data_IF_713913663381
#
_entry.id   IF_713913663381
#
_cell.length_a   1.000
_cell.length_b   1.000
_cell.length_c   1.000
_cell.angle_alpha   90.00
_cell.angle_beta   90.00
_cell.angle_gamma   90.00
#
_symmetry.space_group_name_H-M   'P 1'
#
loop_
_entity.id
_entity.type
_entity.pdbx_description
1 polymer ?
#
# COMPACT_ATOMS: atom_id res chain seq x y z
N UNK A 1 -43.76 -56.23 36.59
CA UNK A 1 -42.38 -56.66 37.14
C UNK A 1 -40.99 -55.67 35.69
N UNK A 2 -41.97 -55.37 34.73
CA UNK A 2 -41.38 -54.67 33.64
C UNK A 2 -40.93 -53.39 34.22
N UNK A 3 -41.58 -52.70 34.60
CA UNK A 3 -41.15 -51.20 34.92
C UNK A 3 -39.45 -51.36 35.77
N UNK A 4 -39.12 -52.15 36.49
CA UNK A 4 -37.66 -51.73 37.15
C UNK A 4 -36.76 -52.27 36.04
N UNK A 5 -37.20 -52.90 35.00
CA UNK A 5 -35.71 -53.09 33.92
C UNK A 5 -36.29 -51.53 33.02
N UNK A 6 -37.06 -50.86 32.61
CA UNK A 6 -37.02 -49.91 32.04
C UNK A 6 -36.72 -48.52 32.75
N UNK A 7 -37.05 -48.62 34.46
CA UNK A 7 -36.20 -47.70 35.41
C UNK A 7 -34.76 -47.72 35.19
N UNK A 8 -33.56 -48.82 35.14
CA UNK A 8 -32.55 -49.38 34.96
C UNK A 8 -32.06 -48.81 33.34
N UNK A 9 -32.63 -49.13 32.20
CA UNK A 9 -32.37 -48.68 31.23
C UNK A 9 -32.23 -47.22 30.96
N UNK A 10 -33.49 -46.56 31.34
CA UNK A 10 -33.54 -45.25 31.15
C UNK A 10 -32.37 -44.60 32.18
N UNK A 11 -32.17 -44.99 33.11
CA UNK A 11 -31.12 -44.47 33.70
C UNK A 11 -29.21 -44.92 33.37
N UNK A 12 -29.39 -46.23 32.64
CA UNK A 12 -28.51 -46.29 31.88
C UNK A 12 -28.40 -45.42 31.01
N UNK A 13 -29.56 -45.17 30.29
CA UNK A 13 -29.40 -44.03 28.66
C UNK A 13 -28.91 -42.65 29.16
N UNK A 14 -29.72 -42.67 30.62
CA UNK A 14 -29.34 -41.04 31.27
C UNK A 14 -27.93 -40.39 31.36
N UNK A 15 -27.29 -41.71 32.02
CA UNK A 15 -26.20 -41.36 32.75
C UNK A 15 -25.02 -41.68 31.02
N UNK A 16 -25.28 -42.68 29.99
CA UNK A 16 -24.78 -42.57 28.71
C UNK A 16 -24.36 -41.58 27.83
N UNK A 17 -26.23 -40.51 28.37
CA UNK A 17 -25.93 -39.32 27.26
C UNK A 17 -25.23 -38.03 28.12
N UNK A 18 -25.59 -38.00 29.50
CA UNK A 18 -24.61 -37.19 30.16
C UNK A 18 -22.80 -37.10 30.00
N UNK A 19 -22.80 -38.56 29.77
CA UNK A 19 -21.01 -38.54 29.41
C UNK A 19 -20.99 -38.55 27.96
N UNK A 20 -21.98 -39.23 27.18
CA UNK A 20 -21.38 -38.08 25.35
C UNK A 20 -21.75 -36.72 25.77
N UNK A 21 -22.64 -35.96 26.23
CA UNK A 21 -22.33 -34.46 26.67
C UNK A 21 -20.90 -34.22 26.69
N UNK A 22 -20.63 -34.82 27.52
CA UNK A 22 -19.40 -34.00 28.56
C UNK A 22 -18.27 -34.19 27.85
N UNK A 23 -17.99 -35.73 27.52
CA UNK A 23 -17.56 -35.77 25.88
C UNK A 23 -16.82 -34.93 24.67
N UNK A 24 -18.20 -34.63 24.14
CA UNK A 24 -18.75 -33.52 23.24
C UNK A 24 -18.50 -32.07 23.39
N UNK A 25 -19.00 -31.61 24.63
CA UNK A 25 -18.56 -30.41 25.10
C UNK A 25 -16.77 -30.33 25.44
N UNK A 26 -16.33 -31.07 25.79
CA UNK A 26 -14.58 -31.53 25.82
C UNK A 26 -13.89 -31.27 24.37
N UNK A 27 -14.41 -31.85 23.85
CA UNK A 27 -13.97 -31.78 22.32
C UNK A 27 -14.06 -30.66 21.49
N UNK A 28 -15.24 -30.21 21.89
CA UNK A 28 -15.96 -28.86 21.01
C UNK A 28 -14.93 -27.51 21.84
N UNK A 29 -14.93 -27.62 23.03
CA UNK A 29 -13.69 -26.82 23.21
C UNK A 29 -12.31 -26.57 23.42
N UNK A 30 -11.93 -28.34 22.90
CA UNK A 30 -10.36 -28.37 22.39
C UNK A 30 -10.06 -28.15 20.66
N UNK A 31 -11.24 -28.27 20.35
CA UNK A 31 -11.44 -28.24 18.77
C UNK A 31 -11.44 -26.92 18.75
N UNK A 32 -12.54 -25.72 19.34
CA UNK A 32 -12.53 -24.28 19.05
C UNK A 32 -10.92 -23.63 19.74
N UNK A 33 -10.86 -24.07 20.70
CA UNK A 33 -8.86 -23.53 20.92
C UNK A 33 -8.32 -23.70 19.75
N UNK A 34 -7.91 -25.20 19.18
CA UNK A 34 -7.45 -25.70 18.05
C UNK A 34 -7.55 -24.62 16.68
N UNK A 35 -8.96 -24.34 16.56
CA UNK A 35 -9.64 -23.71 15.43
C UNK A 35 -9.01 -21.90 15.78
N UNK A 36 -9.21 -21.67 16.83
CA UNK A 36 -8.25 -20.13 16.86
C UNK A 36 -7.07 -19.99 17.11
N UNK A 37 -6.28 -21.26 17.27
CA UNK A 37 -5.14 -21.01 17.06
C UNK A 37 -4.18 -21.21 15.67
N UNK A 38 -4.91 -22.31 14.94
CA UNK A 38 -5.19 -22.40 13.40
C UNK A 38 -5.40 -21.13 12.69
N UNK A 39 -6.33 -20.14 13.00
CA UNK A 39 -6.97 -18.86 12.17
C UNK A 39 -4.94 -18.13 13.37
N UNK A 40 -5.49 -17.86 14.45
CA UNK A 40 -3.80 -16.84 14.35
C UNK A 40 -2.41 -17.06 13.79
N UNK A 41 -2.24 -18.87 13.23
CA UNK A 41 -0.63 -18.88 12.91
C UNK A 41 -1.18 -18.79 11.17
N UNK A 42 -2.34 -18.95 10.60
CA UNK A 42 -2.58 -18.25 9.19
C UNK A 42 -2.22 -17.35 8.71
N UNK A 43 -3.02 -16.24 9.93
CA UNK A 43 -2.84 -15.02 9.93
C UNK A 43 -1.95 -13.98 10.34
N UNK A 44 -0.82 -14.79 10.85
CA UNK A 44 0.54 -14.24 11.83
C UNK A 44 1.14 -13.19 10.96
N UNK A 45 1.05 -13.54 9.71
CA UNK A 45 1.43 -12.60 8.50
C UNK A 45 0.70 -10.88 8.80
N UNK A 46 -0.59 -11.10 8.97
CA UNK A 46 -0.99 -9.96 9.05
C UNK A 46 -1.28 -9.30 10.24
N UNK A 47 -0.67 -9.56 11.37
CA UNK A 47 -0.63 -9.27 12.65
C UNK A 47 0.84 -8.62 12.51
N UNK A 48 1.68 -8.86 11.67
CA UNK A 48 3.17 -8.21 11.34
C UNK A 48 2.95 -7.70 10.39
N UNK A 49 2.27 -7.18 9.51
CA UNK A 49 1.92 -6.82 8.29
C UNK A 49 2.37 -5.36 8.63
N UNK A 50 1.55 -4.34 9.67
CA UNK A 50 1.93 -2.92 9.89
C UNK A 50 3.13 -2.65 10.84
N UNK A 51 3.66 -3.97 11.28
CA UNK A 51 4.90 -3.42 12.16
C UNK A 51 6.05 -4.06 10.87
N UNK A 52 5.85 -4.75 9.83
CA UNK A 52 6.65 -4.89 8.81
C UNK A 52 7.10 -3.66 8.07
N UNK A 53 5.57 -3.14 7.86
CA UNK A 53 5.38 -1.72 6.83
C UNK A 53 6.36 -0.42 7.71
N UNK A 54 5.93 -0.31 8.65
CA UNK A 54 7.13 0.56 9.85
C UNK A 54 8.53 0.21 9.11
N UNK A 55 9.10 -0.98 9.59
CA UNK A 55 10.02 -1.55 9.67
C UNK A 55 11.17 -1.34 8.13
N UNK A 56 10.22 -1.63 7.17
CA UNK A 56 10.72 -1.51 5.57
C UNK A 56 10.71 0.16 5.19
N UNK A 57 9.78 1.16 5.77
CA UNK A 57 9.98 2.45 5.31
C UNK A 57 11.01 3.25 6.43
N UNK A 58 11.50 2.47 7.27
CA UNK A 58 12.85 2.79 7.80
C UNK A 58 13.87 2.88 6.89
N UNK A 59 13.78 1.44 6.35
CA UNK A 59 14.87 1.21 5.49
C UNK A 59 15.16 1.60 4.03
N UNK A 60 13.81 1.92 3.51
CA UNK A 60 13.65 2.57 2.24
C UNK A 60 13.04 1.89 1.57
N UNK A 61 12.96 0.66 2.24
CA UNK A 61 12.69 -0.57 0.89
C UNK A 61 10.92 -0.88 0.54
N UNK A 62 10.56 0.55 -0.16
CA UNK A 62 9.08 0.36 -0.63
C UNK A 62 8.53 -0.55 -1.76
N UNK A 63 9.47 -0.83 -2.58
CA UNK A 63 8.86 -2.15 -3.20
C UNK A 63 8.17 -3.31 -2.46
N UNK A 64 8.84 -3.77 -1.27
CA UNK A 64 8.34 -5.29 -0.11
C UNK A 64 7.11 -4.48 0.10
N UNK A 65 7.06 -3.39 1.14
CA UNK A 65 5.61 -2.93 1.27
C UNK A 65 4.81 -2.81 0.19
N UNK A 66 4.29 -2.54 -0.53
CA UNK A 66 3.46 -2.23 -1.75
C UNK A 66 3.39 -3.70 -2.50
N UNK A 67 4.06 -4.84 -2.56
CA UNK A 67 4.15 -6.12 -2.46
C UNK A 67 3.26 -6.73 -1.45
N UNK A 68 3.41 -6.67 -0.40
CA UNK A 68 3.09 -7.07 1.10
C UNK A 68 1.40 -6.37 1.28
N UNK A 69 1.30 -5.57 1.02
CA UNK A 69 0.30 -4.90 1.01
C UNK A 69 -1.07 -5.35 -0.30
N UNK A 70 -0.39 -5.79 -1.48
CA UNK A 70 -1.17 -6.44 -2.42
C UNK A 70 -1.73 -7.49 -1.61
N UNK A 71 -0.46 -8.37 -1.49
CA UNK A 71 -0.94 -9.36 -0.95
C UNK A 71 -2.05 -9.82 -0.15
N UNK A 72 -1.80 -8.81 0.63
CA UNK A 72 -3.02 -8.49 1.67
C UNK A 72 -4.39 -8.14 1.30
N UNK A 73 -4.26 -6.94 0.26
CA UNK A 73 -5.67 -7.10 -0.04
C UNK A 73 -6.50 -7.82 -1.13
N UNK A 74 -6.10 -8.92 -1.50
CA UNK A 74 -6.09 -9.70 -2.59
C UNK A 74 -6.49 -11.16 -1.47
N UNK A 75 -6.05 -11.50 -0.38
CA UNK A 75 -6.24 -12.41 0.59
C UNK A 75 -7.01 -11.84 1.49
N UNK A 76 -7.89 -10.34 1.23
CA UNK A 76 -9.00 -9.92 2.72
C UNK A 76 -10.09 -9.38 1.70
N UNK A 77 -9.64 -9.16 0.12
CA UNK A 77 -11.09 -8.17 -0.44
C UNK A 77 -12.36 -9.50 -0.07
N UNK A 78 -12.41 -10.65 0.15
CA UNK A 78 -13.89 -11.08 0.22
C UNK A 78 -13.98 -11.84 1.67
N UNK A 79 -13.44 -11.33 2.69
CA UNK A 79 -13.74 -12.10 4.46
C UNK A 79 -14.08 -10.65 4.55
N UNK A 80 -15.21 -11.16 5.42
CA UNK A 80 -16.04 -10.26 6.22
C UNK A 80 -16.09 -10.33 7.99
N UNK A 81 -14.67 -10.58 8.34
CA UNK A 81 -14.34 -11.13 9.62
C UNK A 81 -14.18 -9.70 10.70
N UNK A 82 -14.78 -9.05 11.49
CA UNK A 82 -14.65 -7.69 12.27
C UNK A 82 -13.76 -7.38 13.08
N UNK A 83 -12.53 -8.33 13.03
CA UNK A 83 -11.43 -8.18 13.98
C UNK A 83 -10.61 -7.96 12.75
N UNK A 84 -10.54 -8.63 11.83
CA UNK A 84 -9.47 -8.13 10.30
C UNK A 84 -9.78 -6.33 10.20
N UNK A 85 -10.97 -6.15 9.92
CA UNK A 85 -11.41 -4.67 9.80
C UNK A 85 -10.79 -3.73 10.52
N UNK A 86 -10.49 -3.83 11.69
CA UNK A 86 -9.45 -2.91 12.22
C UNK A 86 -7.87 -3.09 12.12
N UNK A 87 -7.88 -4.15 12.51
CA UNK A 87 -6.26 -4.10 11.71
C UNK A 87 -5.89 -3.69 10.27
N UNK A 88 -6.91 -3.66 9.02
CA UNK A 88 -6.79 -3.39 8.57
C UNK A 88 -6.83 -1.88 7.86
N UNK A 89 -8.09 -1.16 8.86
CA UNK A 89 -7.86 0.12 8.74
C UNK A 89 -6.22 1.16 9.29
N UNK A 90 -6.12 -0.32 10.54
CA UNK A 90 -4.40 0.67 11.14
C UNK A 90 -3.59 0.32 9.38
N UNK A 91 -3.38 -0.55 8.96
CA UNK A 91 -2.48 -0.79 7.84
C UNK A 91 -2.61 0.34 6.69
N UNK A 92 -4.21 0.46 6.48
CA UNK A 92 -4.80 1.58 5.17
C UNK A 92 -4.10 3.47 6.38
N UNK A 93 -3.69 3.20 7.13
CA UNK A 93 -3.26 4.54 7.90
C UNK A 93 -1.99 4.42 7.73
N UNK A 94 -1.32 3.84 7.83
CA UNK A 94 0.42 3.64 7.64
C UNK A 94 0.98 3.49 5.86
N UNK A 95 0.00 3.31 5.15
CA UNK A 95 -0.03 3.08 3.66
C UNK A 95 -0.43 4.92 3.20
N UNK A 96 -1.01 5.25 4.16
CA UNK A 96 -1.60 6.68 3.76
C UNK A 96 -0.53 7.40 4.41
N UNK A 97 0.31 7.21 5.38
CA UNK A 97 1.54 8.29 5.46
C UNK A 97 2.62 7.86 4.73
N UNK A 98 2.84 6.84 4.15
CA UNK A 98 4.10 6.89 3.40
C UNK A 98 3.31 7.19 2.02
N UNK A 99 2.09 7.19 1.10
CA UNK A 99 1.96 8.14 0.36
C UNK A 99 2.28 9.26 0.72
N UNK A 100 2.18 10.26 1.67
CA UNK A 100 2.19 11.47 2.21
C UNK A 100 3.86 11.75 1.69
N UNK A 101 4.64 11.14 2.89
CA UNK A 101 6.28 11.30 2.84
C UNK A 101 6.71 10.17 1.46
N UNK A 102 6.25 9.61 0.09
CA UNK A 102 6.53 9.84 -0.85
C UNK A 102 6.04 10.94 -1.94
N UNK A 103 5.24 11.39 -1.61
CA UNK A 103 4.73 12.88 -2.27
C UNK A 103 5.71 13.65 -1.47
N UNK A 104 6.23 13.74 -0.53
CA UNK A 104 7.09 15.34 -0.57
C UNK A 104 8.67 14.86 -0.89
N UNK A 105 8.72 13.32 -0.69
CA UNK A 105 10.13 13.24 -1.36
C UNK A 105 10.02 13.60 -3.11
N UNK A 106 8.81 13.19 -3.28
CA UNK A 106 8.83 13.58 -4.88
C UNK A 106 9.22 15.41 -5.35
N UNK A 107 8.33 16.03 -4.41
CA UNK A 107 8.48 17.56 -4.45
C UNK A 107 9.79 18.30 -4.03
N UNK A 108 10.59 17.41 -3.08
CA UNK A 108 12.36 17.89 -3.41
C UNK A 108 12.77 17.48 -4.69
N UNK A 109 12.75 19.00 -4.92
CA UNK A 109 13.99 19.50 -6.19
C UNK A 109 14.67 19.96 -5.21
N UNK A 110 16.36 19.69 -5.96
CA UNK A 110 17.14 18.92 -6.96
C UNK A 110 16.83 17.30 -6.65
N UNK A 111 15.80 16.83 -7.17
CA UNK A 111 15.66 15.03 -7.40
C UNK A 111 16.28 14.56 -8.54
N UNK A 112 16.95 13.01 -8.60
CA UNK A 112 16.97 12.28 -9.68
C UNK A 112 15.98 11.72 -10.77
N UNK A 113 16.61 11.90 -11.93
CA UNK A 113 15.15 11.18 -12.72
C UNK A 113 15.02 10.00 -12.41
N UNK A 114 16.19 8.88 -11.76
CA UNK A 114 15.85 7.55 -11.39
C UNK A 114 14.92 7.64 -10.36
N UNK A 115 14.94 8.11 -9.32
CA UNK A 115 14.06 8.51 -7.84
C UNK A 115 12.60 9.02 -8.07
N UNK A 116 12.89 10.44 -9.44
CA UNK A 116 11.21 10.26 -9.32
C UNK A 116 10.42 9.37 -10.62
N UNK A 117 11.12 8.62 -11.59
CA UNK A 117 10.32 7.51 -11.82
C UNK A 117 9.70 6.84 -11.31
N UNK A 118 10.50 5.94 -9.91
CA UNK A 118 10.56 5.45 -8.92
C UNK A 118 9.45 5.39 -7.72
N UNK A 119 9.45 6.93 -7.52
CA UNK A 119 8.36 7.44 -7.03
C UNK A 119 6.91 7.54 -7.26
N UNK A 120 6.63 7.88 -8.93
CA UNK A 120 5.87 7.77 -9.00
C UNK A 120 4.98 6.65 -9.55
N UNK A 121 5.94 5.35 -9.78
CA UNK A 121 5.28 4.34 -10.08
C UNK A 121 4.84 3.36 -8.50
N UNK A 122 5.24 4.20 -7.90
CA UNK A 122 4.82 3.62 -5.82
C UNK A 122 3.73 4.02 -6.17
N UNK A 123 3.58 5.58 -5.85
CA UNK A 123 2.53 6.30 -5.76
C UNK A 123 1.10 5.42 -6.89
N UNK A 124 1.50 5.27 -8.25
CA UNK A 124 0.65 5.05 -8.74
C UNK A 124 -0.10 3.24 -8.87
N UNK A 125 1.09 2.30 -7.97
CA UNK A 125 0.60 1.33 -7.39
C UNK A 125 0.08 0.74 -6.01
N UNK A 126 0.35 2.16 -5.02
CA UNK A 126 -0.25 2.55 -4.18
C UNK A 126 -1.32 3.02 -4.37
N UNK A 127 -2.48 3.37 -5.36
CA UNK A 127 -3.25 3.90 -6.16
C UNK A 127 -3.33 5.17 -4.70
N UNK A 128 -2.86 6.64 -4.90
CA UNK A 128 -2.52 7.41 -4.26
C UNK A 128 -3.45 8.51 -4.85
N UNK A 129 -4.56 9.29 -4.34
CA UNK A 129 -5.29 10.23 -4.43
C UNK A 129 -4.98 11.49 -5.68
N UNK A 130 -5.58 11.03 -6.65
CA UNK A 130 -4.48 12.21 -7.81
C UNK A 130 -3.51 11.85 -8.88
N UNK A 131 -2.96 12.57 -9.90
CA UNK A 131 -2.13 12.23 -10.62
C UNK A 131 -0.89 12.63 -9.89
N UNK A 132 0.24 11.78 -9.43
CA UNK A 132 1.36 11.87 -9.10
C UNK A 132 2.64 12.66 -9.77
N UNK A 133 2.59 12.28 -11.34
CA UNK A 133 3.00 12.82 -12.00
C UNK A 133 3.06 14.38 -12.67
N UNK A 134 1.58 14.30 -12.67
CA UNK A 134 1.10 16.11 -12.68
C UNK A 134 1.25 16.43 -11.46
N UNK A 135 1.90 16.31 -10.58
CA UNK A 135 2.19 17.22 -9.44
C UNK A 135 3.57 17.36 -9.10
N UNK A 136 4.67 16.09 -9.47
CA UNK A 136 6.19 16.59 -10.11
C UNK A 136 6.57 17.61 -11.38
N UNK A 137 5.27 17.68 -12.47
CA UNK A 137 5.51 18.30 -13.05
C UNK A 137 5.64 20.18 -13.21
N UNK A 138 4.24 19.86 -11.91
CA UNK A 138 4.19 21.29 -11.43
C UNK A 138 5.17 21.39 -10.43
N UNK A 139 5.99 20.88 -9.88
CA UNK A 139 7.01 21.13 -8.92
C UNK A 139 8.11 21.63 -9.70
N UNK A 140 8.56 20.77 -10.78
CA UNK A 140 9.67 21.05 -11.54
C UNK A 140 9.50 22.38 -12.29
N UNK A 141 8.21 22.72 -12.87
CA UNK A 141 8.18 23.91 -13.91
C UNK A 141 8.06 25.56 -12.62
N UNK A 142 7.75 25.47 -10.95
CA UNK A 142 7.65 26.33 -10.04
C UNK A 142 9.51 26.51 -10.06
N UNK A 143 10.08 25.30 -10.05
CA UNK A 143 11.36 25.38 -9.49
C UNK A 143 12.09 26.14 -10.84
N UNK A 144 12.07 25.57 -12.28
CA UNK A 144 12.42 26.41 -13.23
C UNK A 144 12.08 27.90 -13.11
N UNK A 145 11.17 28.28 -12.71
CA UNK A 145 10.88 29.12 -12.85
C UNK A 145 11.02 30.26 -11.86
N UNK A 146 11.67 29.73 -10.84
CA UNK A 146 12.45 30.21 -9.58
C UNK A 146 13.59 29.90 -10.33
N UNK A 147 14.55 29.62 -10.94
CA UNK A 147 15.63 29.48 -11.40
C UNK A 147 15.65 30.47 -12.17
N UNK A 148 15.01 30.85 -12.95
CA UNK A 148 14.61 31.91 -14.15
C UNK A 148 14.62 32.77 -13.15
N UNK A 149 13.63 33.22 -12.42
CA UNK A 149 13.23 34.53 -11.90
C UNK A 149 14.83 34.94 -10.80
N UNK A 150 15.58 33.93 -10.16
CA UNK A 150 16.70 34.60 -8.96
C UNK A 150 17.99 34.62 -10.48
N UNK A 151 17.90 34.15 -11.76
CA UNK A 151 18.86 34.73 -12.48
C UNK A 151 18.65 35.97 -12.99
N UNK A 152 17.77 36.41 -12.72
CA UNK A 152 16.96 37.69 -13.54
C UNK A 152 17.16 38.72 -12.58
N UNK A 153 17.18 38.45 -11.42
CA UNK A 153 17.02 39.36 -10.63
C UNK A 153 19.13 39.53 -10.13
N UNK A 154 20.10 38.29 -10.00
CA UNK A 154 21.17 38.17 -10.02
C UNK A 154 21.68 39.03 -11.10
N UNK A 155 21.42 39.02 -12.48
CA UNK A 155 21.57 40.30 -13.84
C UNK A 155 21.23 41.24 -13.43
N UNK A 156 19.96 41.75 -12.52
CA UNK A 156 19.84 42.72 -12.64
C UNK A 156 20.72 43.74 -11.34
N UNK A 157 21.57 42.52 -10.70
CA UNK A 157 21.68 43.25 -9.05
C UNK A 157 23.17 42.88 -9.72
N UNK A 158 23.75 42.90 -10.44
CA UNK A 158 25.18 42.45 -11.52
C UNK A 158 25.72 43.09 -12.77
N UNK A 159 24.96 44.04 -12.54
CA UNK A 159 25.35 45.19 -13.34
C UNK A 159 26.70 46.04 -12.72
N UNK A 160 27.26 45.15 -12.17
CA UNK A 160 28.81 45.04 -11.45
C UNK A 160 29.69 43.73 -11.60
N UNK A 161 29.07 42.60 -11.59
CA UNK A 161 29.73 41.25 -12.01
C UNK A 161 29.97 40.03 -13.18
N UNK A 162 30.47 39.67 -13.75
CA UNK A 162 30.26 38.50 -14.66
C UNK A 162 30.64 37.39 -13.65
N UNK A 163 29.78 36.20 -14.27
CA UNK A 163 30.55 34.74 -14.34
C UNK A 163 29.71 34.46 -13.84
N UNK A 164 27.98 33.25 -14.20
CA UNK A 164 27.28 32.91 -13.44
C UNK A 164 26.51 31.50 -14.64
N UNK A 165 26.91 31.74 -15.61
CA UNK A 165 25.74 31.78 -17.00
C UNK A 165 25.92 30.13 -17.28
N UNK A 166 26.96 28.88 -16.91
CA UNK A 166 27.53 28.04 -17.34
C UNK A 166 27.12 26.75 -16.64
N UNK A 167 26.73 26.64 -15.52
CA UNK A 167 26.03 25.80 -14.56
C UNK A 167 24.52 25.64 -15.23
N UNK A 168 23.73 26.62 -15.69
CA UNK A 168 22.54 26.69 -15.92
C UNK A 168 22.42 25.78 -17.51
N UNK A 169 23.02 25.85 -18.27
CA UNK A 169 23.17 24.98 -19.48
C UNK A 169 23.14 23.60 -19.28
N UNK A 170 24.27 22.85 -18.56
CA UNK A 170 24.13 21.54 -18.04
C UNK A 170 22.93 20.89 -17.77
N UNK A 171 22.53 21.94 -15.98
CA UNK A 171 21.37 21.71 -15.81
C UNK A 171 19.73 21.57 -16.56
N UNK A 172 19.58 22.70 -17.28
CA UNK A 172 18.46 22.89 -18.65
C UNK A 172 18.85 21.59 -19.76
N UNK A 173 19.65 20.99 -20.01
CA UNK A 173 20.07 19.88 -21.02
C UNK A 173 19.03 18.78 -20.24
N UNK A 174 20.03 18.71 -18.94
CA UNK A 174 19.15 17.04 -18.31
C UNK A 174 18.09 17.09 -17.94
N UNK A 175 17.21 18.38 -17.72
CA UNK A 175 15.91 18.35 -17.03
C UNK A 175 14.53 18.31 -18.35
N UNK A 176 15.65 18.84 -19.78
CA UNK A 176 14.68 18.59 -20.67
C UNK A 176 13.88 17.55 -21.39
N UNK A 177 14.88 16.79 -21.10
CA UNK A 177 14.83 15.33 -21.23
C UNK A 177 14.21 14.25 -20.76
N UNK A 178 14.25 14.64 -19.25
CA UNK A 178 13.03 14.78 -18.35
C UNK A 178 11.40 14.38 -18.49
N UNK A 179 11.30 15.96 -18.93
CA UNK A 179 9.61 16.20 -19.23
C UNK A 179 9.35 15.44 -20.71
N UNK A 180 10.19 15.31 -21.80
CA UNK A 180 9.64 14.47 -22.63
C UNK A 180 9.65 12.96 -22.00
N UNK A 181 10.11 12.18 -21.44
CA UNK A 181 9.86 11.24 -21.09
C UNK A 181 8.92 10.79 -20.17
N UNK A 182 8.51 11.48 -19.15
CA UNK A 182 7.53 11.78 -18.74
C UNK A 182 6.19 11.51 -19.10
N UNK A 183 5.76 12.84 -20.22
CA UNK A 183 5.12 12.93 -20.80
C UNK A 183 4.53 11.77 -22.16
N UNK A 184 5.67 10.75 -22.37
CA UNK A 184 5.57 9.59 -22.70
C UNK A 184 4.94 8.32 -22.18
N UNK A 185 4.68 8.68 -20.79
CA UNK A 185 4.66 7.64 -20.12
C UNK A 185 3.33 7.25 -19.06
N UNK A 186 2.85 8.86 -19.78
CA UNK A 186 1.30 9.40 -18.90
C UNK A 186 0.47 8.58 -20.47
N UNK A 187 1.01 9.28 -21.14
CA UNK A 187 -0.22 8.93 -22.56
C UNK A 187 0.17 7.35 -22.72
N UNK A 188 1.39 6.21 -22.32
CA UNK A 188 0.75 4.76 -22.63
C UNK A 188 -0.03 4.50 -21.23
N UNK A 189 0.17 4.78 -20.21
CA UNK A 189 -1.08 4.43 -19.09
C UNK A 189 -2.49 4.63 -19.65
N UNK A 190 -2.48 6.03 -19.93
CA UNK A 190 -3.80 6.63 -20.29
C UNK A 190 -4.57 5.61 -21.68
N UNK A 191 -3.68 5.06 -22.79
CA UNK A 191 -4.13 4.62 -23.60
C UNK A 191 -4.41 2.77 -22.91
N UNK A 192 -3.42 1.90 -22.50
CA UNK A 192 -3.52 1.29 -21.51
C UNK A 192 -5.00 1.08 -20.44
N UNK A 193 -5.28 2.13 -20.47
CA UNK A 193 -6.72 2.18 -19.21
C UNK A 193 -7.63 2.24 -20.27
N UNK A 194 -7.82 2.88 -21.65
CA UNK A 194 -8.98 3.10 -23.06
C UNK A 194 -8.79 1.72 -23.74
N UNK A 195 -7.87 0.75 -23.57
CA UNK A 195 -8.23 -0.72 -24.21
C UNK A 195 -8.68 -1.79 -23.95
N UNK A 196 -9.09 -1.37 -22.49
CA UNK A 196 -9.62 -2.59 -21.49
C UNK A 196 -11.35 -1.85 -21.57
N UNK A 197 -11.97 -0.95 -21.92
CA UNK A 197 -13.22 -0.71 -21.92
C UNK A 197 -13.58 -0.55 -23.24
N UNK A 198 -13.66 -1.35 -24.22
CA UNK A 198 -14.38 -1.66 -25.69
C UNK A 198 -14.89 -2.95 -25.85
N UNK A 199 -16.25 -3.23 -25.17
CA UNK A 199 -16.62 -4.70 -25.54
C UNK A 199 -16.87 -4.49 -27.28
N UNK A 200 -16.25 -5.63 -27.60
CA UNK A 200 -16.45 -6.33 -29.08
C UNK A 200 -17.88 -6.28 -29.52
N UNK A 201 -18.54 -5.88 -30.16
CA UNK A 201 -19.70 -6.56 -31.13
C UNK A 201 -19.19 -7.57 -32.16
N UNK A 202 -20.22 -8.53 -31.92
CA UNK A 202 -20.58 -9.29 -33.02
C UNK A 202 -20.26 -9.21 -34.46
#
# INVERSE_FOLDING_TARGET
MTQKLENVLNRASNTADALFQEVLGRKDKADSTRNALNVLQRFKFLFNLPLNIERNIQKGDYDVVINDYEKAKSLFGKTEVQVFKKYYAEVETRIEALRELLLDKLLETPSTLHDQKRYIRYLSDLHAPGDPAWQCIGAQHKWILQLMHSCKEGYVKDLKGKDFCSDLYSTFSCHFNTLWECSRFSWYLYLSSLFFLVPAPL
#
